data_IF_493219675861
#
_entry.id   IF_493219675861
#
_cell.length_a   1.000
_cell.length_b   1.000
_cell.length_c   1.000
_cell.angle_alpha   90.00
_cell.angle_beta   90.00
_cell.angle_gamma   90.00
#
_symmetry.space_group_name_H-M   'P 1'
#
loop_
_entity.id
_entity.type
_entity.pdbx_description
1 polymer ?
#
# COMPACT_ATOMS: atom_id res chain seq x y z
N UNK A 1 16.76 4.90 -5.47
CA UNK A 1 15.60 4.78 -5.50
C UNK A 1 14.35 4.75 -6.30
N UNK A 2 13.65 4.26 -6.39
CA UNK A 2 12.45 4.66 -6.82
C UNK A 2 11.14 5.01 -6.07
N UNK A 3 10.21 6.31 -6.02
CA UNK A 3 9.53 7.05 -5.41
C UNK A 3 8.26 6.18 -5.39
N UNK A 4 7.66 5.74 -4.65
CA UNK A 4 6.59 5.09 -5.03
C UNK A 4 5.43 6.41 -4.44
N UNK A 5 4.39 6.12 -4.87
CA UNK A 5 3.15 6.84 -4.52
C UNK A 5 2.95 6.63 -3.14
N UNK A 6 3.37 5.74 -2.27
CA UNK A 6 3.69 5.77 -0.78
C UNK A 6 4.73 6.62 -0.47
N UNK A 7 5.36 6.72 -0.76
CA UNK A 7 6.51 7.77 -0.40
C UNK A 7 6.14 9.09 -0.83
N UNK A 8 5.43 8.90 -1.59
CA UNK A 8 4.77 10.99 -2.31
C UNK A 8 4.14 11.50 -1.19
N UNK A 9 2.82 10.49 -0.80
CA UNK A 9 1.78 10.77 0.11
C UNK A 9 2.44 10.74 1.63
N UNK A 10 3.50 10.18 1.75
CA UNK A 10 4.19 10.94 3.33
C UNK A 10 4.65 11.90 3.02
N UNK A 11 5.42 12.07 2.03
CA UNK A 11 6.05 13.60 1.98
C UNK A 11 4.93 14.96 1.75
N UNK A 12 3.62 14.53 1.28
CA UNK A 12 2.59 15.58 1.14
C UNK A 12 2.21 15.81 2.50
N UNK A 13 2.42 14.96 3.76
CA UNK A 13 1.81 15.06 4.82
C UNK A 13 0.38 14.25 5.23
N UNK A 14 0.11 13.21 4.43
CA UNK A 14 0.03 12.14 4.96
C UNK A 14 0.46 11.19 6.47
N UNK A 15 -0.94 10.48 6.94
CA UNK A 15 -0.39 9.32 8.07
C UNK A 15 -0.72 8.22 7.11
N UNK A 16 0.34 7.05 7.99
CA UNK A 16 0.44 5.94 7.05
C UNK A 16 -0.55 4.85 6.58
N UNK A 17 -1.64 5.26 7.45
CA UNK A 17 -2.59 4.78 7.73
C UNK A 17 -3.50 4.98 6.35
N UNK A 18 -3.62 6.35 6.09
CA UNK A 18 -4.20 7.21 5.29
C UNK A 18 -3.44 6.79 3.47
N UNK A 19 -1.80 7.11 3.98
CA UNK A 19 -0.92 6.70 3.27
C UNK A 19 -0.83 5.00 2.32
N UNK A 20 -1.43 4.38 3.30
CA UNK A 20 -1.49 2.75 2.41
C UNK A 20 -2.20 2.50 2.35
N UNK A 21 -4.02 3.29 2.19
CA UNK A 21 -5.19 2.91 1.90
C UNK A 21 -5.03 3.41 0.41
N UNK A 22 -4.38 4.27 0.26
CA UNK A 22 -4.04 5.12 -1.25
C UNK A 22 -3.58 4.01 -2.31
N UNK A 23 -2.47 3.17 -1.67
CA UNK A 23 -1.25 2.33 -2.33
C UNK A 23 -1.96 0.96 -2.37
N UNK A 24 -2.81 0.56 -1.56
CA UNK A 24 -2.97 -0.86 -1.30
C UNK A 24 -3.69 -1.41 -2.86
N UNK A 25 -4.87 -1.27 -3.55
CA UNK A 25 -4.92 -1.63 -5.03
C UNK A 25 -3.87 -1.81 -5.81
N UNK A 26 -2.90 -0.62 -6.12
CA UNK A 26 -1.96 -1.04 -6.71
C UNK A 26 -1.12 -2.16 -6.68
N UNK A 27 -0.78 -2.45 -5.18
CA UNK A 27 0.18 -3.05 -4.62
C UNK A 27 -0.41 -4.54 -4.41
N UNK A 28 -1.61 -4.51 -4.55
CA UNK A 28 -2.15 -5.61 -4.23
C UNK A 28 -2.01 -6.70 -6.42
N UNK A 29 -2.07 -5.57 -7.48
CA UNK A 29 -1.87 -5.45 -8.10
C UNK A 29 -0.84 -6.56 -8.99
N UNK A 30 0.41 -5.90 -7.63
CA UNK A 30 1.68 -6.55 -8.21
C UNK A 30 1.73 -7.67 -7.65
N UNK A 31 1.35 -7.99 -6.24
CA UNK A 31 1.30 -8.73 -5.71
C UNK A 31 0.66 -10.24 -6.35
N UNK A 32 -0.66 -9.93 -6.69
CA UNK A 32 -1.52 -10.55 -7.92
C UNK A 32 -0.68 -11.21 -9.02
N UNK A 33 0.01 -10.37 -9.61
CA UNK A 33 0.85 -10.65 -10.77
C UNK A 33 2.27 -11.96 -10.25
N UNK A 34 2.43 -11.54 -9.52
CA UNK A 34 3.43 -12.64 -8.58
C UNK A 34 2.94 -13.61 -8.34
N UNK A 35 1.62 -13.60 -8.09
CA UNK A 35 0.92 -15.15 -7.66
C UNK A 35 1.36 -15.29 -6.51
N UNK A 36 1.17 -14.36 -5.29
CA UNK A 36 1.28 -13.94 -3.96
C UNK A 36 0.08 -14.59 -3.61
N UNK A 37 0.31 -15.32 -2.02
CA UNK A 37 -0.77 -16.21 -1.30
C UNK A 37 -1.40 -15.57 -0.48
N UNK A 38 -1.12 -14.31 -0.11
CA UNK A 38 -1.20 -12.89 0.26
C UNK A 38 -1.65 -11.40 0.32
N UNK A 39 -2.46 -11.18 0.48
CA UNK A 39 -3.12 -9.64 -0.51
C UNK A 39 -2.66 -8.94 0.59
N UNK A 40 -3.20 -7.76 0.87
CA UNK A 40 -3.04 -6.63 1.81
C UNK A 40 -4.54 -6.19 2.24
N UNK A 41 -5.33 -6.38 3.31
CA UNK A 41 -6.45 -5.50 3.28
C UNK A 41 -6.42 -4.39 4.14
N UNK A 42 -7.16 -3.37 3.65
CA UNK A 42 -7.62 -1.69 4.45
C UNK A 42 -7.61 -1.95 5.92
N UNK A 43 -8.53 -2.81 5.76
CA UNK A 43 -8.91 -3.15 7.31
C UNK A 43 -7.91 -4.32 8.18
N UNK A 44 -6.90 -4.42 8.07
CA UNK A 44 -6.23 -5.54 8.54
C UNK A 44 -5.45 -5.30 9.73
N UNK A 45 -5.77 -3.53 10.37
CA UNK A 45 -4.87 -3.28 11.41
C UNK A 45 -5.01 -4.18 12.88
N UNK A 46 -5.87 -5.22 12.97
CA UNK A 46 -6.31 -6.08 13.97
C UNK A 46 -5.92 -7.50 13.87
N UNK A 47 -4.93 -7.62 14.48
CA UNK A 47 -4.53 -9.10 15.57
C UNK A 47 -3.39 -9.00 15.90
#
# INVERSE_FOLDING_TARGET
>A
HMHTDYEKLLSEGYDRDSARFFVIEQTNVVLTRWRATRLLDADDEEE
#
